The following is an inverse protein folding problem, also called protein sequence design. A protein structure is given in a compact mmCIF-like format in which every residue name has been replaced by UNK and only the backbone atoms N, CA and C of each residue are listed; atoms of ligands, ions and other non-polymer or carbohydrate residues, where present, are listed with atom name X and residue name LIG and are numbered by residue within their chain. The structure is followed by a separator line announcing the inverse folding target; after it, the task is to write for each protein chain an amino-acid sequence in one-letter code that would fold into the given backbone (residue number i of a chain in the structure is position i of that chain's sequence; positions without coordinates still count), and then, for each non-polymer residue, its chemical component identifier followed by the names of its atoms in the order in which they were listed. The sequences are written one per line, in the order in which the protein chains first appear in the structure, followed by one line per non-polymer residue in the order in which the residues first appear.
data_IF_965653697828
#
_entry.id   IF_965653697828
#
_cell.length_a   1.000
_cell.length_b   1.000
_cell.length_c   1.000
_cell.angle_alpha   90.00
_cell.angle_beta   90.00
_cell.angle_gamma   90.00
#
_symmetry.space_group_name_H-M   'P 1'
#
loop_
_entity.id
_entity.type
_entity.pdbx_description
1 polymer ?
#
# COMPACT_ATOMS: atom_id res chain seq x y z
N UNK A 1 -6.16 -11.20 15.99
CA UNK A 1 -7.02 -10.08 16.43
C UNK A 1 -8.59 -9.84 15.67
N UNK A 2 -9.82 -9.81 16.54
CA UNK A 2 -11.12 -9.57 15.74
C UNK A 2 -11.22 -8.27 16.29
N UNK A 3 -10.80 -7.30 17.11
CA UNK A 3 -11.11 -6.06 17.15
C UNK A 3 -10.50 -5.25 16.05
N UNK A 4 -11.59 -4.61 14.91
CA UNK A 4 -11.21 -3.51 14.09
C UNK A 4 -10.59 -2.83 14.37
N UNK A 5 -10.39 -2.14 15.30
CA UNK A 5 -10.58 -0.83 15.67
C UNK A 5 -8.55 -0.96 16.26
N UNK A 6 -8.51 -2.07 17.59
CA UNK A 6 -7.07 -2.64 17.69
C UNK A 6 -6.35 -2.60 16.29
N UNK A 7 -7.22 -3.56 15.54
CA UNK A 7 -6.15 -3.34 14.00
C UNK A 7 -5.99 -2.24 13.29
N UNK A 8 -7.10 -1.35 12.86
CA UNK A 8 -6.30 0.09 12.39
C UNK A 8 -5.27 0.59 12.82
N UNK A 9 -5.34 0.57 14.50
CA UNK A 9 -4.42 1.70 15.50
C UNK A 9 -3.10 0.65 15.49
N UNK A 10 -3.01 -0.39 14.67
CA UNK A 10 -1.57 -1.70 14.96
C UNK A 10 -1.22 -1.54 13.33
N UNK A 11 -1.35 -1.19 12.13
CA UNK A 11 -1.36 -0.62 11.11
C UNK A 11 -1.16 0.63 10.79
N UNK A 12 -1.76 1.55 11.74
CA UNK A 12 -1.05 3.13 11.90
C UNK A 12 0.39 2.56 12.30
N UNK A 13 0.28 2.40 13.80
CA UNK A 13 1.63 2.37 14.04
C UNK A 13 2.84 1.30 13.59
N UNK A 14 2.80 0.57 12.46
CA UNK A 14 3.46 -0.14 11.42
C UNK A 14 4.03 1.00 10.57
N UNK A 15 2.75 1.81 9.82
CA UNK A 15 2.90 2.95 9.29
C UNK A 15 4.05 3.84 9.14
N UNK A 16 3.70 4.39 10.36
CA UNK A 16 4.88 5.52 11.53
C UNK A 16 6.15 5.01 11.67
N UNK A 17 6.36 3.76 11.70
CA UNK A 17 7.58 3.14 11.97
C UNK A 17 8.64 2.74 10.78
N UNK A 18 7.73 3.59 10.14
CA UNK A 18 8.69 3.97 8.67
C UNK A 18 9.41 2.04 7.95
N UNK A 19 10.35 1.68 7.11
CA UNK A 19 10.59 1.07 5.88
C UNK A 19 10.61 -0.29 6.15
N UNK A 20 11.00 -0.36 8.10
CA UNK A 20 11.78 -1.45 8.74
C UNK A 20 10.42 -2.74 8.41
N UNK A 21 8.96 -1.75 8.68
CA UNK A 21 7.57 -2.58 9.25
C UNK A 21 7.03 -2.75 7.79
N UNK A 22 7.84 -2.44 6.55
CA UNK A 22 7.14 -2.37 5.32
C UNK A 22 6.66 -3.78 4.39
N UNK A 23 7.72 -5.35 4.57
CA UNK A 23 7.18 -5.97 4.36
C UNK A 23 6.17 -6.83 5.41
N UNK A 24 6.17 -6.54 6.73
CA UNK A 24 4.96 -6.51 7.52
C UNK A 24 3.66 -6.58 6.80
N UNK A 25 3.85 -5.16 6.69
CA UNK A 25 2.43 -4.52 5.81
C UNK A 25 2.00 -4.82 4.57
N UNK A 26 2.55 -5.48 3.75
CA UNK A 26 2.82 -6.01 2.62
C UNK A 26 2.41 -7.33 2.33
N UNK A 27 3.02 -8.53 3.45
CA UNK A 27 2.30 -9.50 3.91
C UNK A 27 0.62 -9.23 4.70
N UNK A 28 0.29 -8.76 5.50
CA UNK A 28 -1.03 -8.25 5.69
C UNK A 28 -2.09 -7.95 4.38
N UNK A 29 -1.24 -7.15 3.69
CA UNK A 29 -2.01 -6.73 2.67
C UNK A 29 -2.28 -8.06 1.77
N UNK A 30 -1.89 -8.77 1.74
CA UNK A 30 -2.11 -10.22 0.60
C UNK A 30 -3.01 -11.36 1.36
N UNK A 31 -2.54 -11.50 2.86
CA UNK A 31 -3.46 -12.78 3.44
C UNK A 31 -4.94 -11.54 3.66
N UNK A 32 -5.24 -10.22 3.64
CA UNK A 32 -6.09 -9.76 4.08
C UNK A 32 -7.28 -10.04 2.90
N UNK A 33 -8.70 -9.96 3.81
CA UNK A 33 -10.20 -9.95 2.75
C UNK A 33 -10.75 -8.89 3.23
N UNK A 34 -10.73 -8.17 3.94
CA UNK A 34 -11.22 -6.64 4.45
C UNK A 34 -10.61 -6.04 3.38
N UNK A 35 -11.70 -5.17 3.06
CA UNK A 35 -11.01 -3.88 1.80
C UNK A 35 -10.85 -2.98 2.53
N UNK A 36 -11.34 -2.60 3.57
CA UNK A 36 -11.43 -1.38 4.45
C UNK A 36 -9.77 -1.52 5.44
N UNK A 37 -9.57 -2.97 5.77
CA UNK A 37 -8.05 -2.89 6.33
C UNK A 37 -6.91 -2.94 5.13
N UNK A 38 -7.27 -2.87 4.23
CA UNK A 38 -6.73 -3.32 2.95
C UNK A 38 -6.05 -1.96 2.64
N UNK A 39 -7.22 -0.80 2.32
CA UNK A 39 -6.61 0.23 2.11
C UNK A 39 -6.07 1.09 2.92
N UNK A 40 -6.41 0.90 4.60
CA UNK A 40 -5.58 1.05 5.69
C UNK A 40 -4.03 0.69 5.27
N UNK A 41 -3.67 -0.47 4.73
CA UNK A 41 -2.56 -0.89 4.72
C UNK A 41 -1.65 -0.12 3.55
N UNK A 42 -2.33 0.33 2.05
CA UNK A 42 -1.89 1.11 1.54
C UNK A 42 -1.98 2.82 1.62
N UNK A 43 -2.43 3.06 2.97
CA UNK A 43 -2.14 4.33 3.28
C UNK A 43 -0.71 3.93 4.22
N UNK A 44 -0.99 3.44 4.90
CA UNK A 44 0.16 3.07 6.10
C UNK A 44 1.51 2.89 4.83
N UNK A 45 1.54 1.99 4.16
CA UNK A 45 2.62 2.31 3.11
C UNK A 45 3.27 3.71 2.28
N UNK A 46 2.11 4.09 2.36
CA UNK A 46 2.26 5.65 1.32
C UNK A 46 2.99 6.00 2.73
N UNK A 47 2.54 6.39 3.90
CA UNK A 47 2.97 7.24 5.23
C UNK A 47 4.15 6.81 5.33
N UNK A 48 5.11 5.67 4.78
CA UNK A 48 6.17 4.95 5.18
C UNK A 48 7.11 5.52 3.81
N UNK A 49 6.95 6.30 2.84
CA UNK A 49 7.88 6.82 1.32
C UNK A 49 7.77 5.21 0.80
N UNK A 50 7.12 4.12 0.73
CA UNK A 50 7.26 3.02 0.48
C UNK A 50 6.55 2.61 -1.04
N UNK A 51 7.31 3.29 -1.81
CA UNK A 51 7.30 3.00 -3.30
C UNK A 51 7.34 1.59 -3.75
N UNK A 52 7.94 0.81 -3.66
CA UNK A 52 8.37 -0.58 -3.84
C UNK A 52 7.27 -1.19 -3.35
N UNK A 53 6.92 -1.93 -2.37
CA UNK A 53 5.85 -2.20 -2.07
C UNK A 53 4.22 -1.58 -2.61
N UNK A 54 4.08 -0.68 -3.04
CA UNK A 54 2.96 -0.15 -3.38
C UNK A 54 3.11 -0.24 -4.85
N UNK A 55 4.17 -0.46 -5.36
CA UNK A 55 4.38 -1.00 -6.83
C UNK A 55 3.76 -2.56 -6.89
N UNK A 56 4.69 -3.30 -6.00
CA UNK A 56 3.92 -4.69 -5.65
C UNK A 56 3.06 -5.12 -5.75
N UNK A 57 1.82 -3.92 -5.12
CA UNK A 57 0.52 -4.27 -4.86
C UNK A 57 -0.05 -4.00 -5.94
N UNK A 58 0.20 -2.79 -6.92
CA UNK A 58 -0.64 -2.88 -8.04
C UNK A 58 -0.72 -3.25 -9.05
N UNK A 59 0.52 -4.24 -9.29
CA UNK A 59 0.93 -5.24 -10.02
C UNK A 59 0.18 -6.26 -9.99
N UNK A 60 -0.34 -6.43 -9.03
CA UNK A 60 -1.08 -7.53 -8.61
C UNK A 60 -2.20 -7.75 -7.95
N UNK A 61 -3.10 -6.63 -7.74
CA UNK A 61 -3.96 -6.69 -6.76
C UNK A 61 -5.33 -6.79 -8.23
N UNK A 62 -6.44 -7.09 -7.86
CA UNK A 62 -7.31 -7.78 -8.67
C UNK A 62 -9.08 -6.84 -8.64
N UNK A 63 -8.78 -5.84 -7.23
CA UNK A 63 -9.99 -5.05 -7.20
C UNK A 63 -9.23 -3.91 -7.75
N UNK A 64 -10.23 -3.29 -8.81
CA UNK A 64 -9.78 -2.17 -9.57
C UNK A 64 -9.72 -0.79 -8.70
N UNK A 65 -10.29 -0.51 -7.78
CA UNK A 65 -10.36 0.34 -6.60
C UNK A 65 -9.36 0.44 -6.00
N UNK A 66 -9.05 -0.55 -5.35
CA UNK A 66 -7.64 -0.98 -4.51
C UNK A 66 -6.28 -0.66 -5.40
N UNK A 67 -6.36 -1.22 -6.54
CA UNK A 67 -5.13 -0.67 -7.62
C UNK A 67 -5.76 0.52 -7.69
N UNK A 68 -6.25 1.29 -8.05
CA UNK A 68 -6.67 2.47 -8.39
C UNK A 68 -5.87 3.26 -7.27
N UNK A 69 -5.96 3.44 -6.14
CA UNK A 69 -6.15 3.84 -4.74
C UNK A 69 -4.26 3.72 -4.54
N UNK A 70 -4.01 2.53 -4.85
CA UNK A 70 -1.93 2.64 -4.70
C UNK A 70 -1.54 3.17 -5.70
N UNK A 71 -1.99 3.49 -7.37
CA UNK A 71 -1.75 4.08 -8.24
C UNK A 71 -1.71 5.55 -7.74
N UNK A 72 -2.75 5.94 -7.22
CA UNK A 72 -3.19 7.05 -6.53
C UNK A 72 -1.82 7.43 -5.76
N UNK A 73 -1.75 6.68 -4.53
CA UNK A 73 -0.59 7.01 -3.73
C UNK A 73 0.78 7.15 -3.98
N UNK A 74 1.01 6.25 -5.25
CA UNK A 74 2.36 6.65 -6.00
C UNK A 74 2.15 7.52 -6.83
N UNK A 75 1.48 8.44 -7.43
CA UNK A 75 1.16 9.80 -8.34
C UNK A 75 1.53 11.12 -7.00
N UNK A 76 1.63 10.86 -5.69
CA UNK A 76 1.79 11.21 -4.74
C UNK A 76 3.07 11.58 -4.47
N UNK A 77 3.71 10.76 -4.48
CA UNK A 77 5.15 10.44 -3.84
C UNK A 77 6.26 10.71 -4.38
N UNK A 78 6.42 10.97 -5.61
CA UNK A 78 7.41 12.05 -6.70
C UNK A 78 8.38 11.12 -6.44
N UNK A 79 8.51 9.71 -6.05
CA UNK A 79 9.79 9.71 -6.40
C UNK A 79 9.94 8.64 -7.68
N UNK A 80 11.63 8.47 -8.29
CA UNK A 80 11.91 8.35 -8.92
C UNK A 80 11.33 6.76 -9.62
N UNK A 81 11.43 5.55 -9.07
CA UNK A 81 10.76 4.36 -8.83
C UNK A 81 9.02 4.46 -9.35
N UNK A 82 8.42 5.27 -8.21
CA UNK A 82 7.39 5.65 -8.64
C UNK A 82 7.00 5.86 -10.12
N UNK A 83 7.79 7.21 -10.60
CA UNK A 83 7.50 7.87 -11.47
C UNK A 83 7.72 6.90 -12.72
N UNK A 84 8.75 5.84 -12.61
CA UNK A 84 8.93 5.21 -13.71
C UNK A 84 7.91 3.88 -13.95
N UNK A 85 7.40 3.68 -12.73
CA UNK A 85 5.88 2.39 -12.69
C UNK A 85 5.20 3.20 -13.66
N UNK A 86 4.99 4.35 -13.55
CA UNK A 86 3.44 5.32 -13.47
C UNK A 86 3.85 5.57 -15.38
N UNK A 87 5.04 5.77 -15.42
CA UNK A 87 5.17 5.80 -17.62
C UNK A 87 5.02 4.75 -18.10
N UNK A 88 5.72 3.47 -17.03
CA UNK A 88 4.96 1.93 -17.69
C UNK A 88 3.78 1.83 -17.78
N UNK A 89 2.96 2.10 -17.07
CA UNK A 89 1.70 1.91 -17.22
C UNK A 89 1.12 2.43 -18.24
N UNK A 90 1.50 3.75 -18.23
CA UNK A 90 0.59 4.55 -19.86
C UNK A 90 0.96 4.39 -21.15
N UNK A 91 2.11 3.26 -21.16
CA UNK A 91 2.71 2.76 -22.28
C UNK A 91 2.58 1.61 -22.34
N UNK A 92 1.50 1.27 -21.66
CA UNK A 92 0.85 -0.13 -21.84
C UNK A 92 -0.47 -0.18 -22.81
#
# INVERSE_FOLDING_TARGET
EKDPELRQAAIHSLGVMGSRTGEVLLSIYQGERSVDIRRQVLHALFVQGNAHALIQIARTEKDPELRKEAVSHLSHMGSKEATEFLIELLNK
#
